data_IF_677689090417
#
_entry.id   IF_677689090417
#
_cell.length_a   1.000
_cell.length_b   1.000
_cell.length_c   1.000
_cell.angle_alpha   90.00
_cell.angle_beta   90.00
_cell.angle_gamma   90.00
#
_symmetry.space_group_name_H-M   'P 1'
#
loop_
_entity.id
_entity.type
_entity.pdbx_description
1 polymer ?
#
# COMPACT_ATOMS: atom_id res chain seq x y z
N UNK A 1 6.00 8.27 -13.17
CA UNK A 1 4.62 8.67 -12.89
C UNK A 1 4.16 8.54 -11.70
N UNK A 2 3.52 9.14 -10.77
CA UNK A 2 2.79 9.22 -9.65
C UNK A 2 1.47 8.99 -9.49
N UNK A 3 0.97 7.38 -9.34
CA UNK A 3 -0.37 7.34 -9.41
C UNK A 3 -1.23 8.00 -7.81
N UNK A 4 -2.13 8.91 -7.56
CA UNK A 4 -2.74 8.91 -6.97
C UNK A 4 -3.56 7.97 -5.94
N UNK A 5 -3.54 8.20 -4.57
CA UNK A 5 -3.49 7.22 -4.02
C UNK A 5 -5.15 7.07 -3.61
N UNK A 6 -5.83 8.47 -3.83
CA UNK A 6 -7.22 8.27 -3.30
C UNK A 6 -8.41 8.03 -4.49
N UNK A 7 -9.27 6.29 -4.04
CA UNK A 7 -9.51 5.64 -4.11
C UNK A 7 -10.84 6.34 -5.48
N UNK A 8 -11.46 7.41 -5.17
CA UNK A 8 -12.55 8.10 -5.99
C UNK A 8 -11.70 8.88 -7.19
N UNK A 9 -10.68 9.22 -7.20
CA UNK A 9 -9.65 9.88 -8.51
C UNK A 9 -9.06 8.75 -9.05
N UNK A 10 -7.23 7.82 -8.14
CA UNK A 10 -6.85 7.12 -9.19
C UNK A 10 -6.12 7.72 -10.56
N UNK A 11 -6.03 9.03 -10.19
CA UNK A 11 -5.39 9.52 -12.08
C UNK A 11 -4.03 9.32 -11.65
N UNK A 12 -2.99 9.27 -12.98
CA UNK A 12 -1.43 9.27 -13.11
C UNK A 12 -0.84 11.08 -13.65
N UNK A 13 0.09 11.22 -12.36
CA UNK A 13 0.41 12.25 -12.38
C UNK A 13 2.01 12.56 -12.96
N UNK A 14 2.24 13.61 -13.42
CA UNK A 14 3.64 13.64 -13.72
C UNK A 14 4.76 13.35 -12.20
N UNK A 15 5.86 12.96 -12.36
CA UNK A 15 6.92 12.92 -11.51
C UNK A 15 7.01 14.25 -11.06
N UNK A 16 7.23 14.35 -10.25
CA UNK A 16 7.77 15.72 -9.48
C UNK A 16 6.71 16.28 -8.60
N UNK A 17 5.43 16.27 -9.06
CA UNK A 17 4.49 16.26 -8.62
C UNK A 17 4.02 16.13 -7.22
N UNK A 18 3.60 17.05 -6.24
CA UNK A 18 3.47 16.67 -4.58
C UNK A 18 1.92 16.52 -4.29
N UNK A 19 0.89 16.71 -5.29
CA UNK A 19 -0.66 17.00 -5.24
C UNK A 19 -0.86 16.09 -6.44
N UNK A 20 -2.33 15.73 -6.03
CA UNK A 20 -2.74 14.94 -7.48
C UNK A 20 -3.47 16.81 -8.14
N UNK A 21 -2.97 16.75 -10.04
CA UNK A 21 -4.00 17.80 -10.00
C UNK A 21 -5.44 17.57 -10.31
N UNK A 22 -6.20 16.39 -10.44
CA UNK A 22 -7.02 16.70 -10.18
C UNK A 22 -7.88 16.93 -9.03
N UNK A 23 -7.53 15.94 -7.59
CA UNK A 23 -8.28 15.84 -6.19
C UNK A 23 -7.73 16.74 -5.57
N UNK A 24 -6.28 16.98 -5.85
CA UNK A 24 -5.53 17.63 -4.68
C UNK A 24 -4.78 16.97 -3.46
N UNK A 25 -5.13 15.91 -3.25
CA UNK A 25 -4.79 14.40 -2.49
C UNK A 25 -3.25 14.47 -2.80
N UNK A 26 -2.25 14.35 -1.72
CA UNK A 26 -1.47 14.23 -1.10
C UNK A 26 -0.28 12.69 -2.19
N UNK A 27 0.70 12.78 -3.39
CA UNK A 27 0.96 11.90 -3.74
C UNK A 27 1.58 11.06 -3.00
N UNK A 28 2.29 11.62 -2.42
CA UNK A 28 3.39 10.26 -1.62
C UNK A 28 3.02 10.12 -0.14
N UNK A 29 3.37 9.22 -0.03
CA UNK A 29 3.17 8.48 1.59
C UNK A 29 4.12 9.19 2.43
N UNK A 30 3.56 10.20 3.50
CA UNK A 30 4.85 10.51 4.49
C UNK A 30 5.98 11.24 3.79
N UNK A 31 5.84 11.81 2.51
CA UNK A 31 6.74 13.04 2.15
C UNK A 31 7.59 11.64 1.48
N UNK A 32 7.83 10.22 1.61
CA UNK A 32 8.82 9.31 0.99
C UNK A 32 8.38 8.28 0.17
N UNK A 33 6.87 7.72 -0.24
CA UNK A 33 6.96 6.31 -0.82
C UNK A 33 5.73 7.41 -2.07
N UNK A 34 6.21 6.63 -3.01
CA UNK A 34 5.43 7.27 -4.30
C UNK A 34 4.69 6.20 -5.18
N UNK A 35 3.38 5.66 -4.98
CA UNK A 35 3.20 4.79 -6.06
C UNK A 35 3.01 4.89 -7.34
N UNK A 36 3.39 3.63 -8.34
CA UNK A 36 4.17 3.99 -9.82
C UNK A 36 3.34 3.19 -10.40
N UNK A 37 2.61 2.16 -9.84
CA UNK A 37 1.76 0.92 -10.48
C UNK A 37 1.12 0.37 -9.60
N UNK A 38 -0.46 -0.02 -10.00
CA UNK A 38 -1.22 -0.75 -9.62
C UNK A 38 -0.80 -2.20 -9.86
N UNK A 39 -0.73 -2.99 -8.97
CA UNK A 39 -0.23 -4.38 -9.08
C UNK A 39 -1.12 -5.35 -8.45
N UNK A 40 -2.31 -5.04 -7.47
CA UNK A 40 -3.33 -5.86 -7.28
C UNK A 40 -4.63 -5.17 -6.98
N UNK A 41 -5.67 -5.84 -6.63
CA UNK A 41 -6.81 -5.05 -6.30
C UNK A 41 -7.74 -6.35 -5.74
N UNK A 42 -8.11 -6.36 -4.18
CA UNK A 42 -9.01 -7.10 -3.99
C UNK A 42 -9.89 -6.98 -2.94
N UNK A 43 -10.47 -7.90 -2.06
CA UNK A 43 -11.48 -7.48 -1.11
C UNK A 43 -11.16 -6.44 -0.08
N UNK A 44 -10.22 -6.60 0.51
CA UNK A 44 -9.23 -5.30 0.97
C UNK A 44 -8.68 -3.73 0.68
N UNK A 45 -8.39 -4.02 -0.30
CA UNK A 45 -7.97 -2.88 -0.97
C UNK A 45 -6.98 -3.06 -2.29
N UNK A 46 -6.14 -2.15 -2.27
CA UNK A 46 -5.17 -2.19 -3.66
C UNK A 46 -3.81 -2.50 -3.05
N UNK A 47 -2.68 -2.88 -3.94
CA UNK A 47 -1.39 -3.01 -3.81
C UNK A 47 -0.80 -2.28 -5.19
N UNK A 48 0.20 -1.70 -4.54
CA UNK A 48 1.03 -0.99 -5.55
C UNK A 48 2.54 -1.20 -5.60
N UNK A 49 3.22 -1.05 -6.49
CA UNK A 49 4.65 -1.21 -6.81
C UNK A 49 4.58 0.57 -6.66
N UNK A 50 5.83 0.91 -5.24
CA UNK A 50 6.09 1.96 -5.32
C UNK A 50 7.47 2.23 -5.02
N UNK A 51 7.95 3.58 -5.18
CA UNK A 51 9.43 3.86 -4.90
C UNK A 51 9.63 4.18 -3.50
N UNK A 52 11.13 4.33 -2.47
CA UNK A 52 11.32 4.76 -1.38
C UNK A 52 12.22 5.93 -1.67
N UNK A 53 11.53 7.42 -1.66
CA UNK A 53 12.64 8.85 -2.02
C UNK A 53 13.36 8.89 -0.89
N UNK A 54 13.40 7.90 0.40
CA UNK A 54 14.06 8.40 1.66
C UNK A 54 15.52 7.92 1.44
N UNK A 55 15.79 7.22 0.07
CA UNK A 55 16.82 6.16 0.35
C UNK A 55 17.31 6.68 -1.27
N UNK A 56 18.79 7.12 -0.89
CA UNK A 56 19.33 7.79 -1.99
C UNK A 56 19.74 6.72 -3.26
N UNK A 57 19.49 5.49 -3.11
CA UNK A 57 19.17 4.37 -4.31
C UNK A 57 17.77 4.46 -4.83
N UNK A 58 16.78 4.74 -4.07
CA UNK A 58 15.47 5.13 -4.69
C UNK A 58 14.92 3.45 -4.90
N UNK A 59 14.63 2.55 -4.35
CA UNK A 59 14.52 0.98 -3.91
C UNK A 59 12.59 1.17 -3.96
N UNK A 60 12.55 0.26 -4.89
CA UNK A 60 11.18 -0.01 -4.87
C UNK A 60 11.03 -0.85 -3.50
N UNK A 61 9.44 -0.38 -3.28
CA UNK A 61 8.86 -1.40 -2.44
C UNK A 61 7.23 -1.37 -2.59
N UNK A 62 6.55 -2.23 -2.09
CA UNK A 62 5.00 -2.33 -2.17
C UNK A 62 4.18 -1.18 -1.01
N UNK A 63 3.52 -0.88 -1.45
CA UNK A 63 2.11 -0.23 -0.29
C UNK A 63 0.88 -1.24 -1.05
N UNK A 64 0.42 -1.64 0.27
CA UNK A 64 -0.86 -1.88 0.41
C UNK A 64 -1.82 -0.85 1.14
N UNK A 65 -2.56 -0.52 0.53
CA UNK A 65 -3.92 0.59 0.90
C UNK A 65 -5.14 -0.32 1.20
N UNK A 66 -5.38 -0.07 2.65
CA UNK A 66 -7.01 -0.62 2.89
C UNK A 66 -8.02 0.10 2.50
N UNK A 67 -8.66 -0.38 1.48
CA UNK A 67 -9.61 0.06 1.42
C UNK A 67 -10.87 -0.95 0.94
N UNK A 68 -11.50 -1.42 2.14
CA UNK A 68 -12.56 -2.50 1.93
C UNK A 68 -13.93 -2.27 1.73
N UNK A 69 -14.43 -2.89 0.43
CA UNK A 69 -15.44 -2.96 -0.23
C UNK A 69 -16.89 -3.53 0.29
N UNK A 70 -16.67 -3.67 2.17
CA UNK A 70 -17.42 -4.31 2.71
C UNK A 70 -18.13 -2.94 3.25
N UNK A 71 -19.88 -3.49 2.96
CA UNK A 71 -20.70 -2.50 3.49
C UNK A 71 -20.99 -3.30 5.21
N UNK A 72 -21.40 -1.86 6.05
CA UNK A 72 -21.81 -1.87 7.38
C UNK A 72 -20.52 -1.58 7.67
N UNK A 73 -20.64 -1.09 9.25
CA UNK A 73 -19.43 -0.67 10.18
C UNK A 73 -18.79 -1.67 10.85
N UNK A 74 -19.84 -2.51 11.67
CA UNK A 74 -18.91 -4.23 12.01
C UNK A 74 -18.34 -5.10 11.21
N UNK A 75 -18.63 -4.66 9.91
CA UNK A 75 -17.42 -6.00 8.84
C UNK A 75 -16.08 -4.15 8.78
N UNK A 76 -15.86 -3.46 8.42
CA UNK A 76 -15.37 -2.77 8.33
C UNK A 76 -14.30 -2.64 9.25
N UNK A 77 -14.73 -2.94 10.46
CA UNK A 77 -14.11 -2.36 11.45
C UNK A 77 -13.03 -3.68 11.84
N UNK A 78 -13.99 -4.86 11.85
CA UNK A 78 -13.11 -6.09 11.56
C UNK A 78 -12.34 -6.45 10.67
N UNK A 79 -12.30 -5.94 9.39
CA UNK A 79 -11.23 -5.58 8.56
C UNK A 79 -9.91 -4.88 9.03
N UNK A 80 -10.70 -4.05 9.55
CA UNK A 80 -9.25 -3.11 10.04
C UNK A 80 -8.29 -3.91 11.05
N UNK A 81 -9.03 -4.01 11.92
CA UNK A 81 -8.02 -5.34 12.98
C UNK A 81 -7.53 -6.46 12.40
N UNK A 82 -8.02 -7.10 11.15
CA UNK A 82 -7.37 -8.07 10.43
C UNK A 82 -6.03 -7.09 9.83
N UNK A 83 -6.45 -6.08 9.07
CA UNK A 83 -4.94 -6.10 8.78
C UNK A 83 -3.73 -4.92 9.84
N UNK A 84 -4.37 -4.58 10.92
CA UNK A 84 -3.49 -4.34 11.74
C UNK A 84 -2.84 -5.38 12.12
N UNK A 85 -3.53 -6.37 12.14
CA UNK A 85 -2.88 -8.23 13.08
C UNK A 85 -1.70 -8.38 12.07
N UNK A 86 -2.25 -7.75 10.96
CA UNK A 86 -1.03 -8.79 9.47
C UNK A 86 -0.33 -7.91 9.63
N UNK A 87 0.07 -6.55 9.97
CA UNK A 87 1.14 -5.81 10.28
C UNK A 87 2.16 -6.00 11.34
N UNK A 88 1.18 -6.52 12.53
CA UNK A 88 1.80 -7.14 13.65
C UNK A 88 2.97 -8.31 13.61
N UNK A 89 2.15 -8.86 12.66
CA UNK A 89 2.42 -10.46 12.61
C UNK A 89 3.74 -10.07 11.64
N UNK A 90 3.97 -9.70 10.48
CA UNK A 90 4.89 -8.85 9.68
C UNK A 90 6.18 -8.01 10.48
N UNK A 91 5.84 -7.48 11.29
CA UNK A 91 6.76 -6.64 11.90
C UNK A 91 7.53 -7.40 13.33
N UNK A 92 6.66 -8.60 13.73
CA UNK A 92 7.61 -9.85 14.44
C UNK A 92 8.10 -10.77 13.69
N UNK A 93 7.91 -11.10 12.49
CA UNK A 93 8.89 -12.21 11.74
C UNK A 93 9.70 -11.34 11.44
N UNK A 94 10.17 -9.95 11.01
CA UNK A 94 11.07 -9.61 10.59
C UNK A 94 11.93 -9.42 9.17
N UNK A 95 12.85 -9.84 9.04
CA UNK A 95 13.45 -10.31 7.80
C UNK A 95 13.27 -11.90 7.51
N UNK A 96 12.83 -12.29 6.35
CA UNK A 96 12.49 -13.47 6.61
C UNK A 96 12.40 -14.08 4.75
N UNK A 97 13.46 -14.93 4.12
CA UNK A 97 13.75 -14.96 3.08
C UNK A 97 12.21 -15.24 2.12
N UNK A 98 11.24 -15.98 2.53
CA UNK A 98 10.33 -16.01 1.95
C UNK A 98 8.76 -14.91 2.11
N UNK A 99 9.35 -14.29 3.06
CA UNK A 99 8.22 -13.27 3.61
C UNK A 99 8.62 -11.68 3.22
N UNK A 100 7.83 -10.69 2.70
CA UNK A 100 8.25 -9.41 2.63
C UNK A 100 8.24 -8.92 4.02
N UNK A 101 9.19 -8.33 4.13
CA UNK A 101 9.26 -7.61 5.61
C UNK A 101 8.69 -6.05 5.21
N UNK A 102 7.58 -5.88 6.28
CA UNK A 102 7.24 -4.75 6.74
C UNK A 102 8.26 -3.47 7.00
N UNK A 103 8.27 -2.29 6.51
CA UNK A 103 9.13 -1.39 6.48
C UNK A 103 7.74 -0.55 7.06
N UNK A 104 6.78 0.06 6.96
CA UNK A 104 6.36 1.20 7.72
C UNK A 104 4.43 0.41 7.83
N UNK A 105 3.89 0.82 8.58
CA UNK A 105 2.09 0.95 8.79
C UNK A 105 1.92 2.36 9.21
N UNK A 106 1.29 2.92 8.23
CA UNK A 106 1.10 4.18 8.56
C UNK A 106 -0.30 4.01 8.33
N UNK A 107 -0.97 5.66 9.38
CA UNK A 107 -2.46 6.37 8.47
C UNK A 107 -1.83 7.27 7.90
N UNK A 108 -2.92 7.89 6.79
CA UNK A 108 -3.03 8.93 5.99
C UNK A 108 -3.79 10.12 6.77
N UNK A 109 -3.38 11.65 5.85
CA UNK A 109 -4.72 12.18 6.19
C UNK A 109 -5.77 11.98 6.60
N UNK A 110 -5.94 11.20 5.17
CA UNK A 110 -7.40 10.76 5.04
C UNK A 110 -7.87 9.55 6.11
N UNK A 111 -7.50 9.25 6.72
CA UNK A 111 -7.52 8.23 7.58
C UNK A 111 -7.64 6.81 7.21
N UNK A 112 -6.86 6.44 6.02
CA UNK A 112 -6.67 5.00 5.79
C UNK A 112 -5.74 4.45 6.23
N UNK A 113 -5.80 3.49 5.96
CA UNK A 113 -4.35 2.61 6.72
C UNK A 113 -3.57 2.11 5.59
N UNK A 114 -2.49 2.10 5.37
CA UNK A 114 -1.10 1.42 4.49
C UNK A 114 -0.42 0.70 5.38
N UNK A 115 -0.17 0.08 4.43
CA UNK A 115 1.29 -0.89 4.62
C UNK A 115 2.54 -0.80 3.94
N UNK A 116 3.54 -0.51 4.14
CA UNK A 116 4.72 -0.59 3.40
C UNK A 116 5.78 -1.61 3.25
N UNK A 117 5.99 -2.68 2.45
CA UNK A 117 6.39 -3.68 2.49
C UNK A 117 8.22 -3.66 1.29
N UNK A 118 8.69 -4.94 1.87
CA UNK A 118 9.59 -5.36 0.86
C UNK A 118 9.30 -5.22 -0.59
N UNK A 119 9.34 -5.00 -1.48
CA UNK A 119 9.31 -5.50 -3.18
C UNK A 119 10.48 -6.89 -3.24
N UNK A 120 9.87 -7.78 -3.91
CA UNK A 120 10.46 -9.02 -3.97
C UNK A 120 10.34 -9.52 -5.74
N UNK A 121 11.59 -9.33 -6.48
CA UNK A 121 11.41 -8.92 -7.87
C UNK A 121 10.86 -10.18 -8.30
N UNK A 122 10.35 -10.25 -9.17
CA UNK A 122 10.04 -12.01 -9.81
C UNK A 122 8.85 -12.89 -9.42
N UNK A 123 8.68 -12.24 -8.34
CA UNK A 123 6.99 -13.07 -7.49
C UNK A 123 5.64 -12.56 -8.18
N UNK A 124 4.88 -13.01 -8.39
CA UNK A 124 3.68 -12.95 -8.79
C UNK A 124 3.19 -12.24 -7.31
N UNK A 125 2.80 -11.26 -6.95
CA UNK A 125 2.33 -10.59 -6.02
C UNK A 125 0.69 -10.86 -5.55
N UNK A 126 0.05 -10.43 -6.99
CA UNK A 126 -1.36 -11.10 -7.19
C UNK A 126 -1.37 -12.50 -6.35
N UNK A 127 -0.68 -13.36 -6.87
CA UNK A 127 -0.43 -14.53 -6.59
C UNK A 127 -0.33 -15.01 -5.40
N UNK A 128 0.74 -14.11 -4.79
CA UNK A 128 0.86 -14.16 -3.18
C UNK A 128 -0.09 -13.69 -2.25
N UNK A 129 -0.80 -13.26 -2.62
CA UNK A 129 -2.11 -12.10 -2.00
C UNK A 129 -3.25 -12.94 -1.92
N UNK A 130 -3.08 -13.80 -2.97
CA UNK A 130 -4.18 -15.09 -3.40
C UNK A 130 -4.10 -16.06 -1.61
N UNK A 131 -2.68 -16.81 -1.95
CA UNK A 131 -2.39 -17.62 -0.64
C UNK A 131 -2.54 -16.93 0.49
N UNK A 132 -2.48 -15.82 1.01
CA UNK A 132 -2.51 -15.46 1.90
C UNK A 132 -3.61 -15.11 2.73
N UNK A 133 -4.72 -15.50 1.70
CA UNK A 133 -6.50 -15.05 1.82
C UNK A 133 -6.33 -13.74 1.51
N UNK A 134 -5.61 -12.73 1.20
CA UNK A 134 -5.97 -11.47 1.55
C UNK A 134 -6.66 -11.11 0.11
N UNK A 135 -7.58 -11.88 -0.09
CA UNK A 135 -8.25 -11.31 -1.70
C UNK A 135 -8.87 -10.12 -1.30
#
# INVERSE_FOLDING_TARGET
MSLCLNPNCSSANPDGNKFCEKCRSKLFLQERYQAIKLIGQGGFGRTFKAIDYSKPSRPYCVIKQFFPSAQGTDTIEKASELFEKEAIQLEKLGKHPQIPELFAYLNHDDDRQYLVQEYIEGQNLEQELRSQGVS
#
